data_IF_405971326247
#
_entry.id   IF_405971326247
#
_cell.length_a   1.000
_cell.length_b   1.000
_cell.length_c   1.000
_cell.angle_alpha   90.00
_cell.angle_beta   90.00
_cell.angle_gamma   90.00
#
_symmetry.space_group_name_H-M   'P 1'
#
loop_
_entity.id
_entity.type
_entity.pdbx_description
1 polymer ?
#
# COMPACT_ATOMS: atom_id res chain seq x y z
N UNK A 1 -16.32 4.48 -0.31
CA UNK A 1 -14.99 4.99 0.85
C UNK A 1 -15.88 6.25 1.98
N UNK A 2 -14.94 5.87 3.17
CA UNK A 2 -15.54 6.42 4.15
C UNK A 2 -14.91 7.59 4.88
N UNK A 3 -15.30 8.55 5.34
CA UNK A 3 -14.45 10.09 5.16
C UNK A 3 -12.81 10.19 4.90
N UNK A 4 -13.54 10.07 3.44
CA UNK A 4 -12.07 10.53 2.64
C UNK A 4 -11.22 9.38 2.27
N UNK A 5 -11.34 8.52 2.62
CA UNK A 5 -10.74 7.36 3.05
C UNK A 5 -11.19 5.79 1.86
N UNK A 6 -10.21 4.91 1.78
CA UNK A 6 -11.09 3.78 0.92
C UNK A 6 -10.46 2.70 2.21
N UNK A 7 -11.27 1.88 1.83
CA UNK A 7 -11.49 0.66 3.03
C UNK A 7 -11.90 -0.21 2.20
N UNK A 8 -11.39 -1.75 2.54
CA UNK A 8 -12.02 -2.96 1.99
C UNK A 8 -12.07 -3.91 3.10
N UNK A 9 -13.28 -4.68 2.52
CA UNK A 9 -14.15 -5.44 3.24
C UNK A 9 -13.57 -6.80 3.20
N UNK A 10 -13.79 -7.81 3.79
CA UNK A 10 -13.80 -9.19 3.32
C UNK A 10 -15.33 -9.62 3.03
N UNK A 11 -15.65 -10.86 2.67
CA UNK A 11 -16.60 -11.72 2.07
C UNK A 11 -17.82 -11.35 3.60
N UNK A 12 -17.40 -11.38 4.73
CA UNK A 12 -18.31 -11.28 5.92
C UNK A 12 -18.58 -10.19 6.20
N UNK A 13 -18.00 -8.98 5.73
CA UNK A 13 -18.18 -7.99 6.07
C UNK A 13 -17.12 -7.24 6.86
N UNK A 14 -16.01 -7.90 7.31
CA UNK A 14 -15.03 -7.21 8.35
C UNK A 14 -14.30 -6.60 7.49
N UNK A 15 -13.45 -5.53 7.93
CA UNK A 15 -12.39 -4.51 7.54
C UNK A 15 -11.63 -5.40 7.42
N UNK A 16 -10.78 -5.39 6.42
CA UNK A 16 -9.38 -5.66 6.18
C UNK A 16 -8.25 -4.95 6.59
N UNK A 17 -7.24 -5.10 7.17
CA UNK A 17 -6.12 -4.49 7.13
C UNK A 17 -5.02 -5.33 7.15
N UNK A 18 -3.54 -4.44 6.85
CA UNK A 18 -2.95 -5.33 6.12
C UNK A 18 -2.54 -4.75 4.52
N UNK A 19 -1.72 -6.07 4.64
CA UNK A 19 -1.93 -6.25 2.95
C UNK A 19 -2.54 -6.91 2.21
N UNK A 20 -2.94 -6.20 0.88
CA UNK A 20 -4.54 -6.55 -0.01
C UNK A 20 -3.61 -6.36 -1.56
N UNK A 21 -4.22 -7.27 -1.85
CA UNK A 21 -3.57 -7.81 -3.58
C UNK A 21 -5.42 -7.75 -4.22
N UNK A 22 -5.86 -6.43 -5.52
CA UNK A 22 -6.81 -6.02 -5.59
C UNK A 22 -6.79 -5.91 -7.11
N UNK A 23 -7.54 -6.47 -8.51
CA UNK A 23 -6.84 -6.04 -9.55
C UNK A 23 -5.44 -5.76 -10.45
N UNK A 24 -4.95 -6.98 -9.40
CA UNK A 24 -3.22 -6.92 -10.10
C UNK A 24 -2.28 -5.55 -9.34
N UNK A 25 -2.86 -5.43 -7.94
CA UNK A 25 -2.06 -4.36 -7.72
C UNK A 25 -2.12 -4.38 -6.34
N UNK A 26 -1.19 -4.11 -5.25
CA UNK A 26 -1.35 -4.46 -3.61
C UNK A 26 -1.16 -2.86 -2.97
N UNK A 27 -2.37 -3.30 -2.58
CA UNK A 27 -2.36 -2.35 -0.92
C UNK A 27 -1.92 -2.33 0.03
N UNK A 28 -1.63 -1.51 0.88
CA UNK A 28 -1.55 -1.37 2.49
C UNK A 28 -2.36 -0.79 3.46
N UNK A 29 -3.12 -1.22 3.81
CA UNK A 29 -4.18 -0.92 5.06
C UNK A 29 -3.99 -0.98 6.45
N UNK A 30 -4.00 0.43 6.81
CA UNK A 30 -3.66 0.87 8.23
C UNK A 30 -4.39 -0.50 9.06
N UNK A 31 -3.73 -0.15 10.34
CA UNK A 31 -4.62 -0.74 11.58
C UNK A 31 -6.28 -0.41 11.52
N UNK A 32 -6.05 0.92 11.34
CA UNK A 32 -7.31 1.89 11.70
C UNK A 32 -8.47 1.13 10.36
N UNK A 33 -7.93 0.36 9.35
CA UNK A 33 -8.36 -0.17 8.04
C UNK A 33 -8.43 0.97 7.03
N UNK A 34 -7.75 1.99 6.99
CA UNK A 34 -7.75 3.42 6.09
C UNK A 34 -6.51 2.53 5.14
N UNK A 35 -6.74 3.34 3.91
CA UNK A 35 -5.40 2.40 2.77
C UNK A 35 -4.86 3.70 3.25
N UNK A 36 -3.13 3.33 2.91
CA UNK A 36 -2.16 4.25 3.11
C UNK A 36 -1.82 4.31 1.89
N UNK A 37 -1.15 5.82 1.70
CA UNK A 37 -0.34 6.58 0.83
C UNK A 37 1.15 6.53 1.50
N UNK A 38 2.17 7.05 0.28
CA UNK A 38 3.66 7.66 0.68
C UNK A 38 4.30 5.86 1.27
N UNK A 39 5.21 6.83 2.07
CA UNK A 39 5.96 5.77 2.75
C UNK A 39 5.48 4.74 3.76
N UNK A 40 5.58 2.82 3.29
CA UNK A 40 5.03 2.63 4.20
C UNK A 40 6.30 1.48 4.77
N UNK A 41 6.57 1.22 6.15
CA UNK A 41 7.01 0.56 6.56
C UNK A 41 6.85 -0.66 7.14
N UNK A 42 6.97 -2.09 6.59
CA UNK A 42 6.26 -3.39 7.27
C UNK A 42 7.45 -4.44 6.95
N UNK A 43 7.39 -5.44 8.19
CA UNK A 43 8.88 -6.32 8.49
C UNK A 43 10.00 -5.85 8.34
N UNK A 44 10.14 -4.17 8.19
CA UNK A 44 11.55 -3.51 8.19
C UNK A 44 11.85 -3.61 7.05
N UNK A 45 10.87 -3.33 6.11
CA UNK A 45 11.26 -3.07 4.66
C UNK A 45 10.62 -1.86 4.33
N UNK A 46 10.64 -1.03 3.16
CA UNK A 46 10.10 -0.05 3.35
C UNK A 46 9.71 -0.28 1.77
N UNK A 47 8.44 0.09 1.64
CA UNK A 47 7.06 0.46 0.47
C UNK A 47 7.06 1.70 0.42
N UNK A 48 6.75 2.33 -1.10
CA UNK A 48 5.84 3.54 -1.37
C UNK A 48 4.78 3.15 -2.33
N UNK A 49 3.61 3.95 -1.43
CA UNK A 49 2.06 3.52 -2.01
C UNK A 49 1.91 5.08 -3.09
N UNK A 50 1.34 4.85 -3.94
CA UNK A 50 1.17 5.92 -5.02
C UNK A 50 -0.44 6.55 -4.18
N UNK A 51 -0.74 8.04 -5.29
CA UNK A 51 -1.26 8.42 -4.48
C UNK A 51 -2.57 7.87 -4.43
N UNK A 52 -2.92 7.10 -5.41
CA UNK A 52 -4.19 6.28 -5.12
C UNK A 52 -4.35 4.66 -4.59
N UNK A 53 -2.82 4.53 -3.89
CA UNK A 53 -2.43 3.85 -2.81
C UNK A 53 -2.20 2.14 -3.01
N UNK A 54 -1.94 2.27 -4.45
CA UNK A 54 -1.14 0.94 -5.23
C UNK A 54 0.43 1.17 -5.34
N UNK A 55 1.26 -0.03 -4.53
CA UNK A 55 2.08 -0.20 -4.38
C UNK A 55 2.94 -0.15 -5.60
N UNK A 56 3.90 0.64 -5.92
CA UNK A 56 5.18 0.69 -6.73
C UNK A 56 5.86 -0.03 -7.19
N UNK A 57 6.14 -0.79 -7.83
CA UNK A 57 7.43 -1.72 -7.93
C UNK A 57 8.36 -1.78 -9.42
N UNK A 58 9.84 -1.93 -9.52
CA UNK A 58 10.17 -1.51 -10.60
C UNK A 58 10.28 -0.23 -10.98
N UNK A 59 9.87 1.02 -10.12
CA UNK A 59 10.06 2.45 -10.55
C UNK A 59 10.50 3.10 -9.53
N UNK A 60 10.64 4.35 -10.13
CA UNK A 60 11.33 5.37 -8.73
C UNK A 60 10.22 6.17 -7.92
N UNK A 61 10.42 6.40 -6.81
CA UNK A 61 9.47 7.55 -6.37
C UNK A 61 9.62 8.78 -6.53
N UNK A 62 8.36 9.65 -5.77
CA UNK A 62 8.50 10.98 -6.63
C UNK A 62 9.71 11.65 -5.98
N UNK A 63 10.05 10.41 -4.83
CA UNK A 63 11.49 11.74 -3.77
C UNK A 63 12.56 11.20 -4.62
N UNK A 64 12.76 9.94 -5.77
CA UNK A 64 13.73 9.98 -6.42
C UNK A 64 14.22 8.72 -5.93
N UNK A 65 13.81 7.93 -5.17
CA UNK A 65 14.32 6.72 -4.72
C UNK A 65 14.25 5.58 -5.50
N UNK A 66 14.66 3.96 -5.64
CA UNK A 66 14.37 3.50 -6.39
C UNK A 66 13.71 1.98 -5.30
N UNK A 67 12.46 1.39 -6.25
CA UNK A 67 11.49 0.11 -5.64
C UNK A 67 12.18 -0.78 -5.98
N UNK A 68 12.06 -2.13 -5.80
CA UNK A 68 12.74 -3.40 -6.92
C UNK A 68 11.17 -3.95 -7.30
N UNK A 69 11.29 -5.29 -8.22
CA UNK A 69 9.98 -5.57 -8.38
C UNK A 69 9.23 -6.38 -7.53
N UNK A 70 9.38 -6.54 -5.79
CA UNK A 70 8.70 -6.40 -4.85
C UNK A 70 8.30 -5.79 -4.12
N UNK A 71 8.66 -4.18 -4.83
CA UNK A 71 7.89 -2.99 -3.92
C UNK A 71 8.93 -2.54 -3.04
N UNK A 72 10.41 -3.04 -2.33
CA UNK A 72 11.39 -2.79 -1.89
C UNK A 72 11.76 -1.27 -2.21
N UNK A 73 12.13 -0.62 -1.23
CA UNK A 73 12.80 0.32 -1.59
C UNK A 73 14.29 -0.12 -1.32
N UNK A 74 15.11 0.20 -2.56
CA UNK A 74 16.40 -0.53 -2.58
C UNK A 74 17.55 0.61 -2.43
N UNK A 75 18.64 -0.07 -1.68
CA UNK A 75 19.56 1.92 -1.71
C UNK A 75 21.08 1.23 -2.69
#
# INVERSE_FOLDING_TARGET
>A
MINGRWYFFNANGYMVTGWVQWKGAWYFLNADGGMATGWVQSKGLWYYMSGSGSMLSNTRTPDGYYVNGDGVWVR
#
